data_IF_034653158825
#
_entry.id   IF_034653158825
#
_cell.length_a   1.000
_cell.length_b   1.000
_cell.length_c   1.000
_cell.angle_alpha   90.00
_cell.angle_beta   90.00
_cell.angle_gamma   90.00
#
_symmetry.space_group_name_H-M   'P 1'
#
loop_
_entity.id
_entity.type
_entity.pdbx_description
1 polymer ?
#
# COMPACT_ATOMS: atom_id res chain seq x y z
N UNK A 1 -20.56 8.61 -0.54
CA UNK A 1 -19.30 7.89 -0.45
C UNK A 1 -18.89 7.32 0.61
N UNK A 2 -18.31 8.80 1.11
CA UNK A 2 -17.28 8.13 2.46
C UNK A 2 -17.65 7.61 3.66
N UNK A 3 -19.10 7.61 3.93
CA UNK A 3 -20.03 7.20 5.17
C UNK A 3 -20.24 5.60 4.56
N UNK A 4 -19.91 5.03 2.93
CA UNK A 4 -20.16 3.93 2.67
C UNK A 4 -18.98 3.27 2.92
N UNK A 5 -17.73 3.56 2.39
CA UNK A 5 -16.38 3.23 3.23
C UNK A 5 -16.29 3.17 4.75
N UNK A 6 -16.74 4.09 4.62
CA UNK A 6 -16.71 3.53 6.63
C UNK A 6 -17.76 2.58 6.83
N UNK A 7 -18.94 2.31 6.27
CA UNK A 7 -19.79 1.18 6.94
C UNK A 7 -19.14 -0.37 6.75
N UNK A 8 -18.46 -0.31 4.98
CA UNK A 8 -17.85 -1.41 4.75
C UNK A 8 -16.52 -1.58 5.83
N UNK A 9 -15.85 -0.85 6.02
CA UNK A 9 -14.44 -0.79 7.21
C UNK A 9 -14.97 -1.23 8.54
N UNK A 10 -16.10 -0.86 8.94
CA UNK A 10 -16.83 -1.34 10.44
C UNK A 10 -16.96 -2.30 10.28
N UNK A 11 -17.97 -3.22 9.60
CA UNK A 11 -18.27 -4.22 9.14
C UNK A 11 -17.21 -5.46 8.97
N UNK A 12 -16.28 -5.32 8.09
CA UNK A 12 -15.16 -6.30 7.32
C UNK A 12 -13.90 -6.46 8.90
N UNK A 13 -14.06 -5.38 9.60
CA UNK A 13 -13.11 -5.10 10.72
C UNK A 13 -14.09 -6.24 12.02
N UNK A 14 -15.55 -6.15 11.72
CA UNK A 14 -16.46 -6.91 13.08
C UNK A 14 -15.92 -8.66 12.55
N UNK A 15 -15.99 -8.41 11.16
CA UNK A 15 -15.94 -10.05 10.76
C UNK A 15 -14.55 -10.38 11.10
N UNK A 16 -13.54 -10.13 10.72
CA UNK A 16 -11.95 -10.29 11.84
C UNK A 16 -12.06 -10.15 12.96
N UNK A 17 -12.36 -9.61 13.75
CA UNK A 17 -12.25 -9.79 15.29
C UNK A 17 -12.55 -10.70 15.99
N UNK A 18 -14.63 -10.82 15.52
CA UNK A 18 -15.72 -11.67 15.80
C UNK A 18 -16.12 -13.32 14.84
N UNK A 19 -15.41 -13.66 14.74
CA UNK A 19 -15.34 -15.06 13.72
C UNK A 19 -16.55 -15.54 13.70
N UNK A 20 -18.22 -14.82 13.50
CA UNK A 20 -19.52 -15.62 14.31
C UNK A 20 -19.74 -16.88 13.85
N UNK A 21 -19.13 -17.35 12.23
CA UNK A 21 -19.70 -18.70 11.70
C UNK A 21 -18.35 -19.65 11.79
N UNK A 22 -18.92 -21.15 11.84
CA UNK A 22 -18.16 -22.33 12.22
C UNK A 22 -17.17 -22.46 10.20
N UNK A 23 -18.11 -21.89 9.58
CA UNK A 23 -17.61 -21.91 8.31
C UNK A 23 -16.56 -20.68 8.57
N UNK A 24 -15.27 -21.14 8.86
CA UNK A 24 -14.35 -19.74 8.46
C UNK A 24 -14.22 -19.56 7.43
N UNK A 25 -13.86 -20.46 6.20
CA UNK A 25 -13.53 -20.46 5.09
C UNK A 25 -14.82 -19.21 4.03
N UNK A 26 -16.08 -19.60 4.02
CA UNK A 26 -16.62 -18.03 3.69
C UNK A 26 -16.67 -16.92 4.61
N UNK A 27 -16.18 -16.50 5.62
CA UNK A 27 -16.10 -15.91 6.69
C UNK A 27 -14.86 -15.04 5.96
N UNK A 28 -13.87 -15.36 5.53
CA UNK A 28 -12.59 -15.06 4.96
C UNK A 28 -13.00 -14.54 3.60
N UNK A 29 -13.58 -15.56 2.77
CA UNK A 29 -14.02 -14.46 1.66
C UNK A 29 -14.88 -13.51 1.46
N UNK A 30 -15.45 -13.75 2.27
CA UNK A 30 -16.57 -12.73 2.62
C UNK A 30 -15.89 -10.98 3.28
N UNK A 31 -14.86 -11.46 4.15
CA UNK A 31 -14.19 -10.36 4.45
C UNK A 31 -13.32 -9.69 3.63
N UNK A 32 -12.37 -10.67 2.79
CA UNK A 32 -11.35 -9.79 1.51
C UNK A 32 -12.44 -9.69 0.38
N UNK A 33 -13.64 -9.68 0.03
CA UNK A 33 -14.11 -9.41 -1.10
C UNK A 33 -14.90 -7.97 -0.15
N UNK A 34 -15.20 -7.62 0.95
CA UNK A 34 -15.42 -6.30 2.01
C UNK A 34 -14.13 -5.15 1.48
N UNK A 35 -12.96 -6.10 2.27
CA UNK A 35 -11.58 -4.99 1.99
C UNK A 35 -11.25 -4.80 0.51
N UNK A 36 -11.55 -5.61 -0.55
CA UNK A 36 -11.32 -4.98 -2.21
C UNK A 36 -12.38 -4.22 -2.51
N UNK A 37 -14.07 -3.99 -2.39
CA UNK A 37 -15.06 -3.55 -2.18
C UNK A 37 -14.71 -1.90 -2.01
N UNK A 38 -13.92 -1.76 -0.60
CA UNK A 38 -13.88 -0.60 0.15
C UNK A 38 -12.42 0.41 -0.64
N UNK A 39 -11.59 -0.62 -1.09
CA UNK A 39 -10.45 -0.37 -2.17
C UNK A 39 -10.67 0.19 -3.13
N UNK A 40 -11.61 -0.38 -4.28
CA UNK A 40 -12.17 -0.21 -5.14
C UNK A 40 -12.92 1.20 -5.02
N UNK A 41 -14.03 1.33 -4.27
CA UNK A 41 -14.38 2.86 -3.60
C UNK A 41 -13.95 3.91 -3.15
N UNK A 42 -13.11 3.77 -2.89
CA UNK A 42 -11.36 4.76 -2.68
C UNK A 42 -11.01 5.04 -4.26
N UNK A 43 -10.88 4.29 -5.11
CA UNK A 43 -10.00 4.73 -6.28
C UNK A 43 -11.47 5.60 -7.28
N UNK A 44 -12.82 5.35 -6.97
CA UNK A 44 -13.80 5.74 -7.49
C UNK A 44 -14.46 7.14 -6.73
N UNK A 45 -13.63 7.54 -5.74
CA UNK A 45 -13.74 8.46 -4.58
C UNK A 45 -12.36 9.74 -5.51
N UNK A 46 -11.32 8.99 -5.77
CA UNK A 46 -10.83 9.79 -6.78
C UNK A 46 -10.88 9.96 -8.41
N UNK A 47 -11.78 9.36 -9.23
CA UNK A 47 -12.16 9.50 -9.99
C UNK A 47 -13.83 10.63 -10.09
N UNK A 48 -13.98 10.86 -9.62
CA UNK A 48 -15.08 11.53 -9.26
C UNK A 48 -14.49 13.35 -8.70
N UNK A 49 -13.24 13.22 -8.00
CA UNK A 49 -12.26 14.08 -7.54
C UNK A 49 -12.09 15.49 -8.93
N UNK A 50 -12.91 16.84 -8.87
CA UNK A 50 -12.75 17.90 -9.87
C UNK A 50 -11.15 18.65 -9.52
N UNK A 51 -10.37 19.19 -10.69
CA UNK A 51 -9.41 19.70 -10.51
C UNK A 51 -9.77 20.87 -10.28
N UNK A 52 -9.47 21.38 -9.07
CA UNK A 52 -10.24 22.91 -8.55
C UNK A 52 -9.09 23.69 -9.15
N UNK A 53 -7.51 23.26 -9.34
CA UNK A 53 -6.18 24.73 -9.77
C UNK A 53 -6.15 24.47 -11.57
N UNK A 54 -6.58 23.77 -12.40
CA UNK A 54 -5.97 23.22 -13.40
C UNK A 54 -4.73 22.30 -12.98
N UNK A 55 -4.63 21.61 -12.53
CA UNK A 55 -3.66 20.75 -12.06
C UNK A 55 -4.04 19.17 -12.69
N UNK A 56 -4.61 18.47 -14.07
CA UNK A 56 -5.22 17.57 -14.55
C UNK A 56 -4.12 16.73 -14.14
N UNK A 57 -2.64 16.87 -14.26
CA UNK A 57 -1.74 16.03 -13.92
C UNK A 57 -1.51 15.37 -12.91
N UNK A 58 -1.89 15.92 -11.61
CA UNK A 58 -1.88 15.65 -10.16
C UNK A 58 -3.04 14.47 -9.78
N UNK A 59 -4.38 14.98 -10.72
CA UNK A 59 -5.26 14.34 -10.16
C UNK A 59 -4.97 13.07 -11.62
N UNK A 60 -4.62 13.22 -12.35
CA UNK A 60 -4.32 11.91 -13.05
C UNK A 60 -3.25 10.87 -12.72
N UNK A 61 -2.12 11.24 -12.16
CA UNK A 61 -0.82 10.55 -11.13
C UNK A 61 -1.79 9.60 -9.85
N UNK A 62 -2.76 10.61 -9.36
CA UNK A 62 -3.37 10.15 -8.11
C UNK A 62 -4.46 9.27 -8.40
N UNK A 63 -4.91 9.37 -9.79
CA UNK A 63 -5.96 8.15 -10.21
C UNK A 63 -5.41 7.04 -10.70
N UNK A 64 -3.91 7.19 -11.13
CA UNK A 64 -3.11 6.07 -12.13
C UNK A 64 -2.35 5.25 -11.04
N UNK A 65 -1.98 5.64 -9.97
CA UNK A 65 -1.45 5.33 -8.55
C UNK A 65 -2.91 4.47 -7.53
N UNK A 66 -3.78 5.04 -7.94
CA UNK A 66 -4.87 4.14 -7.28
C UNK A 66 -5.58 3.02 -8.06
N UNK A 67 -5.55 3.59 -9.14
CA UNK A 67 -5.94 1.92 -10.48
C UNK A 67 -4.80 0.71 -9.87
N UNK A 68 -3.37 0.98 -9.91
CA UNK A 68 -2.39 -0.19 -9.77
C UNK A 68 -2.59 -0.29 -8.17
N UNK A 69 -2.87 0.43 -7.40
CA UNK A 69 -3.22 -0.05 -6.35
C UNK A 69 -4.23 -1.58 -6.12
N UNK A 70 -5.62 -0.66 -7.05
CA UNK A 70 -7.08 -1.58 -7.16
C UNK A 70 -5.85 -3.35 -7.78
N UNK A 71 -5.73 -3.00 -8.78
CA UNK A 71 -4.86 -4.01 -9.63
C UNK A 71 -4.05 -4.83 -8.39
N UNK A 72 -2.84 -4.11 -7.73
CA UNK A 72 -2.09 -4.92 -6.59
C UNK A 72 -3.54 -5.62 -5.30
N UNK A 73 -3.88 -4.76 -5.07
CA UNK A 73 -5.13 -5.78 -4.04
C UNK A 73 -6.17 -6.79 -4.72
N UNK A 74 -6.35 -6.64 -5.49
CA UNK A 74 -6.89 -7.64 -6.28
C UNK A 74 -6.24 -8.88 -6.73
N UNK A 75 -4.90 -8.63 -6.45
CA UNK A 75 -4.16 -9.99 -6.49
C UNK A 75 -3.87 -10.33 -5.27
N UNK A 76 -3.31 -9.32 -4.30
CA UNK A 76 -3.61 -10.10 -2.69
C UNK A 76 -5.09 -10.67 -2.10
N UNK A 77 -6.01 -9.99 -2.09
CA UNK A 77 -7.06 -10.32 -1.75
C UNK A 77 -7.80 -11.45 -2.22
N UNK A 78 -7.88 -11.39 -3.64
CA UNK A 78 -8.99 -11.99 -4.51
C UNK A 78 -8.29 -13.29 -4.90
N UNK A 79 -7.50 -12.98 -6.17
CA UNK A 79 -6.59 -14.54 -6.92
C UNK A 79 -5.76 -14.92 -5.56
N UNK A 80 -5.40 -14.59 -4.85
CA UNK A 80 -4.55 -15.23 -3.76
C UNK A 80 -3.23 -15.39 -4.17
N UNK A 81 -2.65 -15.32 -5.08
CA UNK A 81 -1.64 -15.95 -5.72
C UNK A 81 -0.06 -14.41 -6.44
N UNK A 82 0.87 -15.29 -6.77
CA UNK A 82 1.78 -14.45 -7.30
C UNK A 82 2.00 -13.10 -6.67
N UNK A 83 2.01 -12.99 -5.14
CA UNK A 83 2.51 -11.74 -4.12
C UNK A 83 3.88 -11.11 -5.25
N UNK A 84 4.56 -11.55 -5.96
CA UNK A 84 5.60 -10.83 -6.31
C UNK A 84 4.99 -9.93 -7.24
N UNK A 85 4.27 -10.35 -8.00
CA UNK A 85 3.52 -9.50 -9.03
C UNK A 85 2.65 -7.88 -8.67
N UNK A 86 2.13 -7.87 -6.99
CA UNK A 86 1.71 -7.53 -6.70
C UNK A 86 2.54 -6.81 -6.05
N UNK A 87 3.36 -6.74 -5.49
CA UNK A 87 4.60 -5.69 -4.69
C UNK A 87 5.12 -5.20 -5.79
N UNK A 88 5.51 -5.66 -7.03
CA UNK A 88 5.56 -4.96 -8.19
C UNK A 88 4.97 -3.57 -8.76
N UNK A 89 3.43 -4.08 -8.99
CA UNK A 89 2.70 -3.08 -8.79
C UNK A 89 2.66 -1.97 -7.98
N UNK A 90 2.39 -2.62 -6.33
CA UNK A 90 2.91 -1.41 -5.46
C UNK A 90 4.29 -0.79 -5.36
N UNK A 91 5.17 -1.12 -5.87
CA UNK A 91 6.52 -0.61 -6.11
C UNK A 91 6.14 0.60 -7.67
N UNK A 92 5.52 0.70 -8.19
CA UNK A 92 5.14 1.08 -9.52
C UNK A 92 4.05 2.31 -8.84
N UNK A 93 3.25 2.17 -7.88
CA UNK A 93 2.51 3.07 -7.25
C UNK A 93 3.36 3.66 -6.56
N UNK A 94 4.74 3.14 -5.82
CA UNK A 94 5.79 4.24 -5.28
C UNK A 94 6.08 5.67 -6.25
N UNK A 95 6.13 4.89 -7.16
CA UNK A 95 7.32 5.40 -8.01
C UNK A 95 5.97 6.81 -9.19
N UNK A 96 4.79 6.28 -8.99
CA UNK A 96 3.93 7.48 -9.77
C UNK A 96 3.34 8.59 -8.21
N UNK A 97 3.41 8.30 -6.90
CA UNK A 97 3.24 8.97 -5.78
C UNK A 97 4.62 10.22 -5.89
N UNK A 98 5.93 9.33 -5.98
CA UNK A 98 7.03 10.34 -5.85
C UNK A 98 7.03 11.77 -6.91
N UNK A 99 6.61 10.94 -8.30
CA UNK A 99 6.08 12.10 -9.03
C UNK A 99 5.09 12.90 -8.95
N UNK A 100 4.02 12.65 -8.41
CA UNK A 100 2.66 13.10 -8.09
C UNK A 100 3.50 14.63 -7.13
N UNK A 101 4.48 14.11 -6.18
CA UNK A 101 5.07 14.79 -5.18
C UNK A 101 5.69 16.14 -5.21
N UNK A 102 7.04 15.64 -6.52
CA UNK A 102 7.58 16.40 -6.49
C UNK A 102 7.25 16.91 -8.33
N UNK A 103 7.34 17.86 -8.36
CA UNK A 103 7.62 18.49 -10.21
C UNK A 103 8.66 18.55 -10.75
N UNK A 104 8.84 18.40 -12.12
CA UNK A 104 10.15 18.56 -12.40
C UNK A 104 11.10 17.56 -12.32
N UNK A 105 12.08 17.19 -13.42
CA UNK A 105 13.06 16.05 -13.36
C UNK A 105 12.44 14.96 -13.40
N UNK A 106 11.45 14.62 -14.03
CA UNK A 106 10.78 13.42 -13.75
C UNK A 106 11.41 12.33 -14.77
N UNK A 107 12.37 12.95 -15.55
CA UNK A 107 12.88 11.79 -16.06
C UNK A 107 14.02 10.95 -15.76
N UNK A 108 15.08 12.56 -14.80
CA UNK A 108 15.95 11.80 -13.44
C UNK A 108 15.39 10.84 -12.60
N UNK A 109 14.29 11.39 -12.05
CA UNK A 109 13.58 10.33 -11.30
C UNK A 109 13.51 8.78 -11.68
N UNK A 110 13.11 9.12 -13.12
CA UNK A 110 12.60 7.79 -13.44
C UNK A 110 14.00 7.01 -13.72
N UNK A 111 15.22 7.59 -14.15
CA UNK A 111 16.66 7.19 -14.03
C UNK A 111 17.15 6.65 -12.40
N UNK A 112 16.88 7.12 -11.73
CA UNK A 112 17.39 7.25 -10.44
C UNK A 112 16.18 5.81 -9.71
N UNK A 113 15.33 5.62 -9.96
CA UNK A 113 14.78 4.18 -9.97
C UNK A 113 14.85 3.00 -10.65
N UNK A 114 15.14 3.37 -12.16
CA UNK A 114 15.61 2.33 -12.63
C UNK A 114 17.19 1.87 -12.08
N UNK A 115 18.44 2.74 -12.17
CA UNK A 115 19.43 2.64 -11.53
C UNK A 115 19.36 1.68 -10.26
N UNK A 116 18.51 2.35 -9.11
CA UNK A 116 17.78 1.97 -7.90
C UNK A 116 17.78 -0.11 -7.90
N UNK A 117 16.92 -0.28 -9.04
CA UNK A 117 16.13 -1.24 -9.56
C UNK A 117 17.22 -2.16 -9.83
N UNK A 118 18.14 -1.50 -10.90
CA UNK A 118 19.54 -2.37 -11.26
C UNK A 118 20.47 -3.21 -10.25
N UNK A 119 20.94 -1.64 -9.22
CA UNK A 119 21.59 -2.00 -8.09
C UNK A 119 20.95 -2.99 -7.36
N UNK A 120 19.90 -3.29 -6.74
CA UNK A 120 19.12 -3.90 -6.26
C UNK A 120 19.18 -5.52 -6.71
N UNK A 121 19.02 -5.09 -8.30
CA UNK A 121 18.68 -7.03 -9.08
C UNK A 121 20.29 -7.41 -9.12
N UNK A 122 21.06 -6.62 -9.20
CA UNK A 122 22.93 -7.27 -9.13
C UNK A 122 22.81 -7.80 -8.23
N UNK A 123 22.77 -6.97 -6.48
CA UNK A 123 22.91 -7.06 -5.89
C UNK A 123 21.68 -8.53 -5.36
N UNK A 124 20.85 -9.16 -5.40
CA UNK A 124 20.31 -9.72 -5.36
C UNK A 124 21.05 -11.21 -6.51
N UNK A 125 21.56 -10.92 -7.32
CA UNK A 125 21.84 -12.00 -8.24
C UNK A 125 23.45 -12.55 -7.22
N UNK A 126 24.27 -11.29 -6.82
CA UNK A 126 25.17 -12.43 -6.07
C UNK A 126 24.86 -12.65 -4.80
N UNK A 127 24.04 -12.32 -4.32
CA UNK A 127 23.35 -12.55 -3.05
C UNK A 127 22.94 -14.44 -3.45
N UNK A 128 22.14 -14.74 -4.22
CA UNK A 128 21.94 -15.65 -4.44
C UNK A 128 23.10 -16.80 -4.95
N UNK A 129 24.48 -16.41 -5.42
CA UNK A 129 25.78 -17.57 -5.54
C UNK A 129 25.86 -17.65 -3.87
N UNK A 130 25.48 -17.03 -2.96
CA UNK A 130 25.55 -17.49 -1.66
C UNK A 130 24.59 -18.11 -0.40
N UNK A 131 23.79 -17.98 -1.51
CA UNK A 131 22.74 -18.52 -0.09
C UNK A 131 20.99 -18.62 -1.40
N UNK A 132 20.58 -19.24 -1.28
CA UNK A 132 19.28 -19.40 -1.87
C UNK A 132 17.83 -18.30 -1.25
N UNK A 133 17.83 -17.41 -2.35
CA UNK A 133 16.97 -16.16 -2.09
C UNK A 133 15.77 -16.53 -2.92
N UNK A 134 14.83 -16.09 -2.21
CA UNK A 134 13.81 -15.90 -2.86
C UNK A 134 13.26 -14.83 -3.45
N UNK A 135 12.89 -14.66 -4.90
CA UNK A 135 12.71 -13.39 -5.79
C UNK A 135 11.76 -12.50 -5.32
N UNK A 136 11.33 -12.82 -4.46
CA UNK A 136 10.01 -12.22 -3.68
C UNK A 136 10.75 -11.07 -2.40
N UNK A 137 11.88 -11.50 -1.74
CA UNK A 137 12.99 -11.03 -1.19
C UNK A 137 13.83 -9.31 -2.10
N UNK A 138 13.76 -9.76 -3.35
CA UNK A 138 14.24 -8.89 -3.88
C UNK A 138 13.05 -7.72 -4.42
N UNK A 139 11.60 -7.94 -4.58
CA UNK A 139 10.75 -7.48 -4.93
C UNK A 139 10.32 -6.38 -3.54
N UNK A 140 10.62 -7.06 -2.12
CA UNK A 140 9.99 -6.02 -1.16
C UNK A 140 11.44 -5.41 -0.73
N UNK A 141 12.61 -5.57 -0.99
CA UNK A 141 13.51 -4.46 -0.89
C UNK A 141 13.15 -3.41 -1.95
N UNK A 142 12.74 -3.62 -3.21
CA UNK A 142 12.92 -2.78 -4.57
C UNK A 142 11.94 -2.20 -3.74
N UNK A 143 10.86 -2.50 -3.06
CA UNK A 143 9.50 -1.73 -2.90
C UNK A 143 9.86 -1.00 -1.67
N UNK A 144 10.48 -1.60 -0.71
CA UNK A 144 10.91 -0.77 0.54
C UNK A 144 11.26 0.72 0.36
N UNK A 145 12.69 0.40 -1.05
CA UNK A 145 13.13 1.52 -0.96
C UNK A 145 12.45 2.43 -1.87
N UNK A 146 11.39 1.98 -2.60
CA UNK A 146 10.30 3.25 -3.47
C UNK A 146 9.67 3.77 -2.37
N UNK A 147 9.22 3.27 -1.73
CA UNK A 147 8.26 3.45 -0.55
C UNK A 147 9.02 4.76 0.24
N UNK A 148 10.18 4.29 1.07
CA UNK A 148 10.75 5.54 1.87
C UNK A 148 11.24 7.03 0.56
N UNK A 149 11.46 6.61 -0.45
CA UNK A 149 11.35 7.93 -1.25
C UNK A 149 10.89 8.51 -1.90
N UNK A 150 9.40 8.06 -1.96
CA UNK A 150 7.88 8.16 -2.32
C UNK A 150 7.56 8.73 -0.77
N UNK A 151 7.54 8.40 0.63
CA UNK A 151 7.33 8.80 1.53
C UNK A 151 8.10 10.36 2.08
N UNK A 152 9.68 10.30 1.84
CA UNK A 152 10.45 11.24 2.19
C UNK A 152 9.59 12.69 1.04
N UNK A 153 9.44 12.12 0.27
CA UNK A 153 8.70 13.19 -0.49
C UNK A 153 7.56 14.00 -0.84
N UNK A 154 6.57 13.00 -0.20
CA UNK A 154 5.91 13.41 0.58
C UNK A 154 5.74 14.45 1.67
N UNK A 155 6.67 14.01 3.04
CA UNK A 155 6.86 14.89 4.11
C UNK A 155 7.79 16.08 3.31
N UNK A 156 8.43 16.35 2.65
CA UNK A 156 9.13 17.61 2.01
C UNK A 156 7.98 18.27 0.85
N UNK A 157 6.74 17.81 0.27
CA UNK A 157 5.66 18.13 0.20
C UNK A 157 4.76 19.18 1.04
N UNK A 158 4.60 18.60 2.06
CA UNK A 158 3.97 19.08 3.20
C UNK A 158 4.98 20.24 4.17
N UNK A 159 6.16 20.28 4.01
CA UNK A 159 7.10 21.01 4.62
C UNK A 159 6.65 22.73 3.84
N UNK A 160 7.08 22.20 2.62
CA UNK A 160 6.76 23.80 1.26
C UNK A 160 5.42 24.36 1.10
N UNK A 161 4.29 23.39 1.03
CA UNK A 161 3.30 23.92 1.08
C UNK A 161 1.88 24.18 2.29
N UNK A 162 2.45 23.49 3.33
CA UNK A 162 1.60 23.25 4.76
C UNK A 162 0.49 23.59 4.55
N UNK A 163 -0.22 23.17 3.46
CA UNK A 163 -1.58 23.33 3.42
C UNK A 163 -2.51 21.93 3.74
N UNK A 164 -3.95 21.81 3.90
CA UNK A 164 -4.57 20.21 4.45
C UNK A 164 -4.15 19.02 3.68
N UNK A 165 -3.70 20.02 1.47
CA UNK A 165 -3.98 18.58 1.19
C UNK A 165 -2.99 17.45 1.05
N UNK A 166 -1.43 19.13 1.39
CA UNK A 166 -0.36 18.25 1.71
C UNK A 166 -0.41 17.05 2.99
N UNK A 167 -1.03 17.56 4.21
CA UNK A 167 -1.48 16.94 5.27
C UNK A 167 -1.46 15.74 5.67
N UNK A 168 -2.91 15.75 4.80
CA UNK A 168 -3.75 14.39 4.21
C UNK A 168 -2.75 13.20 3.63
N UNK A 169 -1.98 13.94 2.31
CA UNK A 169 -0.91 12.91 1.66
C UNK A 169 0.09 12.44 2.73
N UNK A 170 0.08 13.44 3.71
CA UNK A 170 2.05 12.58 4.50
C UNK A 170 1.31 11.73 5.50
N UNK A 171 -0.24 12.19 6.02
CA UNK A 171 -0.86 11.50 6.91
C UNK A 171 -1.30 9.57 6.17
N UNK A 172 -1.46 10.12 4.89
CA UNK A 172 -2.01 8.53 4.51
C UNK A 172 -0.77 7.56 4.00
N UNK A 173 0.33 8.43 3.36
CA UNK A 173 1.51 7.64 3.44
C UNK A 173 2.22 7.23 4.15
N UNK A 174 2.19 7.77 6.06
CA UNK A 174 2.64 7.48 7.20
C UNK A 174 1.54 6.10 7.24
N UNK A 175 0.61 6.08 7.53
CA UNK A 175 -0.50 4.77 7.55
C UNK A 175 0.29 3.45 6.75
N UNK A 176 0.01 4.18 4.96
CA UNK A 176 0.55 3.03 4.72
C UNK A 176 1.61 2.53 5.04
N UNK A 177 2.73 3.39 5.31
CA UNK A 177 3.98 2.52 5.67
C UNK A 177 3.89 1.82 6.73
N UNK A 178 3.17 1.96 7.93
CA UNK A 178 2.77 1.82 9.31
C UNK A 178 1.82 -0.15 8.94
N UNK A 179 0.96 -0.27 7.52
CA UNK A 179 0.49 -1.15 7.57
C UNK A 179 1.42 -1.98 6.98
N UNK A 180 2.70 -1.68 6.56
CA UNK A 180 3.43 -2.45 5.81
C UNK A 180 4.50 -2.83 6.51
N UNK A 181 4.59 -2.32 7.41
CA UNK A 181 5.70 -3.02 8.33
C UNK A 181 4.56 -3.68 9.16
N UNK A 182 3.23 -3.98 9.34
CA UNK A 182 2.63 -5.06 10.29
C UNK A 182 2.67 -6.28 9.40
N UNK A 183 2.43 -5.92 7.99
CA UNK A 183 2.82 -6.91 7.00
C UNK A 183 3.40 -8.00 7.01
N UNK A 184 5.08 -7.08 6.84
CA UNK A 184 6.15 -7.78 7.10
C UNK A 184 6.56 -8.48 8.43
N UNK A 185 5.73 -7.71 9.22
CA UNK A 185 6.21 -8.35 10.53
C UNK A 185 5.21 -9.41 10.34
N UNK A 186 3.93 -9.54 10.05
CA UNK A 186 3.70 -10.71 10.56
C UNK A 186 4.04 -11.93 9.25
N UNK A 187 4.38 -11.37 8.35
CA UNK A 187 5.13 -12.77 7.41
C UNK A 187 6.25 -13.19 8.60
N UNK A 188 7.09 -12.19 8.69
CA UNK A 188 8.39 -12.50 9.62
C UNK A 188 8.26 -13.73 10.32
N UNK A 189 6.75 -13.33 11.22
CA UNK A 189 6.33 -14.26 12.72
C UNK A 189 5.77 -14.91 11.71
N UNK A 190 5.10 -15.32 10.67
CA UNK A 190 4.86 -16.73 10.34
C UNK A 190 5.44 -17.89 9.51
N UNK A 191 6.71 -17.12 9.17
CA UNK A 191 7.65 -18.05 7.95
C UNK A 191 8.85 -17.61 9.00
N UNK A 192 8.56 -17.21 10.22
CA UNK A 192 10.03 -17.37 11.07
C UNK A 192 10.08 -18.72 12.02
N UNK A 193 10.92 -19.34 12.57
CA UNK A 193 11.01 -20.62 13.47
C UNK A 193 10.55 -20.10 14.93
N UNK A 194 9.97 -19.00 15.29
CA UNK A 194 9.42 -18.15 16.35
C UNK A 194 8.15 -19.23 16.84
N UNK A 195 8.13 -19.84 18.10
CA UNK A 195 6.71 -21.10 18.37
C UNK A 195 6.65 -19.77 20.32
N UNK A 196 4.97 -19.69 19.89
CA UNK A 196 5.08 -19.40 21.55
C UNK A 196 4.08 -18.41 21.44
N UNK A 197 3.33 -18.49 22.57
CA UNK A 197 1.85 -18.50 22.91
C UNK A 197 1.70 -16.40 22.48
N UNK A 198 3.20 -15.80 23.18
CA UNK A 198 3.15 -14.36 22.68
C UNK A 198 3.64 -14.20 21.57
N UNK A 199 4.00 -14.71 20.98
CA UNK A 199 4.63 -14.70 19.06
C UNK A 199 2.89 -14.87 18.32
N UNK A 200 2.08 -15.77 18.53
CA UNK A 200 0.91 -15.96 18.27
C UNK A 200 -0.29 -14.76 18.56
N UNK A 201 0.01 -14.17 19.12
CA UNK A 201 -0.81 -12.46 19.85
C UNK A 201 -0.03 -11.57 19.17
N UNK A 202 1.02 -11.46 18.86
CA UNK A 202 1.46 -10.48 18.14
C UNK A 202 1.55 -10.61 16.99
N UNK A 203 1.33 -11.65 16.38
CA UNK A 203 0.95 -12.23 14.94
C UNK A 203 -0.48 -11.63 14.25
N UNK A 204 -0.98 -11.71 15.29
CA UNK A 204 -3.06 -11.71 15.33
C UNK A 204 -3.11 -10.40 15.48
N UNK A 205 -2.36 -9.59 16.28
CA UNK A 205 -2.26 -7.99 16.46
C UNK A 205 -1.44 -7.42 14.78
N UNK A 206 -0.56 -8.04 14.45
CA UNK A 206 -0.11 -7.61 13.52
C UNK A 206 -0.90 -7.94 12.17
N UNK A 207 -1.64 -8.60 11.57
CA UNK A 207 -2.48 -9.03 11.02
C UNK A 207 -3.81 -8.38 10.46
N UNK A 208 -4.26 -8.11 12.38
CA UNK A 208 -5.31 -6.90 12.62
C UNK A 208 -5.14 -5.49 12.16
N UNK A 209 -3.83 -5.53 12.66
CA UNK A 209 -3.12 -3.66 12.59
C UNK A 209 -2.94 -3.20 10.56
N UNK A 210 -2.87 -4.27 9.69
CA UNK A 210 -2.54 -4.42 8.13
C UNK A 210 -3.68 -3.20 8.04
N UNK A 211 -4.92 -3.83 8.52
CA UNK A 211 -5.95 -3.69 7.74
C UNK A 211 -6.93 -2.23 8.78
N UNK A 212 -6.52 -1.75 9.61
CA UNK A 212 -6.52 -0.87 10.79
C UNK A 212 -5.88 0.78 9.80
N UNK A 213 -4.55 0.33 9.41
CA UNK A 213 -4.04 1.52 8.85
C UNK A 213 -4.14 1.27 7.35
N UNK A 214 -4.41 0.40 6.83
CA UNK A 214 -4.32 0.18 5.30
C UNK A 214 -5.79 1.45 4.70
N UNK A 215 -6.99 0.93 5.12
CA UNK A 215 -8.07 1.42 4.47
C UNK A 215 -8.08 3.10 4.82
N UNK A 216 -7.77 3.43 6.23
CA UNK A 216 -7.66 5.06 6.59
C UNK A 216 -6.44 5.75 5.60
N UNK A 217 -5.44 4.73 5.38
CA UNK A 217 -4.43 5.69 4.26
C UNK A 217 -5.34 5.58 2.96
N UNK A 218 -5.94 4.46 2.20
CA UNK A 218 -6.06 4.63 1.39
C UNK A 218 -7.21 5.75 0.93
N UNK A 219 -8.03 5.73 1.97
CA UNK A 219 -8.96 6.88 1.52
C UNK A 219 -8.51 8.34 1.90
N UNK A 220 -7.68 8.90 2.92
CA UNK A 220 -6.66 9.65 3.17
C UNK A 220 -6.25 10.39 1.59
N UNK A 221 -5.43 9.15 0.89
CA UNK A 221 -4.67 9.47 -0.41
C UNK A 221 -5.77 9.81 -1.22
N UNK A 222 -6.96 9.23 -1.44
CA UNK A 222 -8.18 9.73 -2.23
C UNK A 222 -8.87 10.92 -2.42
N UNK A 223 -8.92 11.19 -1.04
CA UNK A 223 -9.28 12.65 -0.46
C UNK A 223 -7.90 13.84 -0.57
N UNK A 224 -7.30 13.34 -1.09
CA UNK A 224 -6.34 14.39 -1.31
C UNK A 224 -6.49 14.67 -2.82
N UNK A 225 -7.25 14.07 -3.59
CA UNK A 225 -7.39 14.95 -4.51
C UNK A 225 -8.73 15.89 -4.99
N UNK A 226 -8.94 15.86 -3.67
CA UNK A 226 -10.59 16.81 -3.36
C UNK A 226 -10.21 17.86 -2.78
N UNK A 227 -9.32 19.65 -3.05
CA UNK A 227 -9.58 20.39 -2.23
C UNK A 227 -8.27 21.08 -3.85
#
# INVERSE_FOLDING_TARGET
>A
MILIICLLYISFLTIDIFPWDSNLASNYFNSNLLKFLSILLCFITSLIAYPIDNQPRNIFLLQLGLLFTVMADYIFLIYDADYQLAIGLFSIVQIIYSLRYRRGEELKRLLKYLSIFFIVLISFRIGRMFCPLDFLIFMGIFYLICFLISLKDAIKLNKILQEDVSRRIVSGMVLFFLCDLSLGLNYLLTEGYFNGILVDKIKDLASLSVWIFYLPSQLLLSLSGYI
#
